data_IF_135139291085
#
_entry.id   IF_135139291085
#
_cell.length_a   1.000
_cell.length_b   1.000
_cell.length_c   1.000
_cell.angle_alpha   90.00
_cell.angle_beta   90.00
_cell.angle_gamma   90.00
#
_symmetry.space_group_name_H-M   'P 1'
#
loop_
_entity.id
_entity.type
_entity.pdbx_description
1 polymer ?
#
# COMPACT_ATOMS: atom_id res chain seq x y z
N UNK A 1 -11.54 5.31 -12.03
CA UNK A 1 -11.29 4.67 -11.38
C UNK A 1 -11.44 4.30 -9.69
N UNK A 2 -11.52 3.20 -9.56
CA UNK A 2 -11.38 3.11 -7.67
C UNK A 2 -10.86 4.07 -7.13
N UNK A 3 -9.79 4.38 -7.15
CA UNK A 3 -8.86 5.50 -6.34
C UNK A 3 -9.50 7.19 -6.70
N UNK A 4 -9.55 7.27 -7.74
CA UNK A 4 -10.45 8.44 -8.35
C UNK A 4 -11.81 8.63 -7.39
N UNK A 5 -12.20 7.45 -7.31
CA UNK A 5 -13.32 7.36 -6.11
C UNK A 5 -13.55 8.04 -4.28
N UNK A 6 -11.98 7.85 -4.25
CA UNK A 6 -11.51 7.34 -2.77
C UNK A 6 -11.33 9.03 -2.86
N UNK A 7 -10.32 9.40 -3.94
CA UNK A 7 -9.89 10.76 -3.67
C UNK A 7 -11.45 11.60 -3.70
N UNK A 8 -12.15 11.46 -4.16
CA UNK A 8 -13.11 12.61 -4.70
C UNK A 8 -14.08 12.44 -2.98
N UNK A 9 -14.39 11.09 -2.09
CA UNK A 9 -15.08 11.08 -1.30
C UNK A 9 -14.04 11.57 -0.11
N UNK A 10 -12.93 11.65 -0.07
CA UNK A 10 -11.89 12.29 1.01
C UNK A 10 -11.88 13.35 1.42
N UNK A 11 -12.48 14.37 -0.49
CA UNK A 11 -12.08 15.43 -0.13
C UNK A 11 -13.18 16.09 -0.10
N UNK A 12 -14.41 15.62 -0.29
CA UNK A 12 -15.79 15.84 -0.06
C UNK A 12 -15.86 15.74 1.66
N UNK A 13 -15.02 14.70 2.04
CA UNK A 13 -14.91 15.16 3.89
C UNK A 13 -14.09 15.84 4.60
N UNK A 14 -13.30 16.47 3.80
CA UNK A 14 -12.21 17.66 4.08
C UNK A 14 -10.58 16.91 4.42
N UNK A 15 -10.80 15.87 3.87
CA UNK A 15 -9.69 14.58 3.99
C UNK A 15 -9.19 14.82 2.66
N UNK A 16 -7.77 13.84 2.67
CA UNK A 16 -6.61 13.23 1.37
C UNK A 16 -6.82 11.77 1.73
N UNK A 17 -6.73 11.60 0.10
CA UNK A 17 -6.67 10.28 0.13
C UNK A 17 -4.80 10.07 -0.73
N UNK A 18 -3.73 8.97 -0.64
CA UNK A 18 -2.96 8.99 -0.51
C UNK A 18 -2.60 8.03 -1.34
N UNK A 19 -2.51 7.60 -2.34
CA UNK A 19 -1.97 6.35 -3.17
C UNK A 19 -0.77 5.92 -2.58
N UNK A 20 -0.32 4.53 -2.36
CA UNK A 20 1.04 4.09 -1.93
C UNK A 20 1.02 2.54 -2.88
N UNK A 21 2.35 2.12 -3.27
CA UNK A 21 2.29 1.28 -4.01
C UNK A 21 1.43 -0.01 -3.50
N UNK A 22 1.00 -0.70 -4.06
CA UNK A 22 0.19 -2.05 -3.63
C UNK A 22 1.63 -3.30 -3.90
N UNK A 23 2.02 -3.46 -4.59
CA UNK A 23 3.16 -4.60 -4.76
C UNK A 23 3.39 -5.43 -4.00
N UNK A 24 3.16 -6.98 -3.90
CA UNK A 24 3.70 -7.64 -3.15
C UNK A 24 3.31 -7.61 -1.30
N UNK A 25 2.06 -6.58 -1.22
CA UNK A 25 1.65 -6.42 0.24
C UNK A 25 0.43 -7.92 0.53
N UNK A 26 0.12 -8.21 -0.25
CA UNK A 26 -0.42 -9.75 0.12
C UNK A 26 0.28 -10.98 0.24
N UNK A 27 1.96 -10.37 -0.19
CA UNK A 27 3.01 -12.03 -0.41
C UNK A 27 3.72 -11.70 0.90
N UNK A 28 4.02 -10.10 1.59
CA UNK A 28 5.00 -9.54 2.38
C UNK A 28 4.30 -9.96 3.54
N UNK A 29 5.22 -10.33 4.70
CA UNK A 29 4.61 -10.65 5.58
C UNK A 29 4.82 -9.19 6.53
N UNK A 30 3.53 -8.33 6.56
CA UNK A 30 3.86 -7.25 7.55
C UNK A 30 4.45 -6.99 8.92
N UNK A 31 4.61 -7.90 9.47
CA UNK A 31 5.08 -8.24 11.02
C UNK A 31 6.94 -8.12 10.74
N UNK A 32 7.41 -9.52 9.52
CA UNK A 32 8.79 -9.42 9.56
C UNK A 32 9.45 -8.64 8.15
N UNK A 33 8.27 -8.15 7.10
CA UNK A 33 9.15 -8.06 5.96
C UNK A 33 9.13 -9.05 4.80
N UNK A 34 9.62 -10.22 5.32
CA UNK A 34 9.79 -11.47 4.28
C UNK A 34 8.39 -11.88 3.13
N UNK A 35 8.90 -12.11 2.36
CA UNK A 35 8.18 -12.93 1.00
C UNK A 35 7.79 -14.09 1.16
N UNK A 36 6.00 -14.45 1.65
CA UNK A 36 5.37 -15.32 1.95
C UNK A 36 4.74 -15.89 0.67
N UNK A 37 5.68 -16.71 -0.23
CA UNK A 37 4.67 -16.60 -1.64
C UNK A 37 3.70 -17.71 -1.42
N UNK A 38 2.05 -16.97 -1.86
CA UNK A 38 0.91 -17.59 -2.00
C UNK A 38 -0.02 -17.45 -3.22
N UNK A 39 -1.08 -18.62 -4.13
CA UNK A 39 -1.61 -18.49 -4.19
C UNK A 39 -2.68 -17.56 -3.97
N UNK A 40 -3.95 -16.99 -4.87
CA UNK A 40 -4.91 -15.82 -4.99
C UNK A 40 -5.75 -16.31 -4.21
N UNK A 41 -6.08 -18.39 -3.92
CA UNK A 41 -7.46 -18.68 -2.99
C UNK A 41 -6.41 -18.91 -1.84
N UNK A 42 -5.69 -18.89 -1.40
CA UNK A 42 -5.17 -19.07 -0.19
C UNK A 42 -5.63 -17.53 0.84
N UNK A 43 -6.34 -17.34 1.72
CA UNK A 43 -7.45 -16.48 1.90
C UNK A 43 -6.53 -15.80 3.40
N UNK A 44 -5.59 -17.02 4.07
CA UNK A 44 -4.47 -16.75 5.47
C UNK A 44 -3.67 -17.08 5.19
N UNK A 45 -2.50 -16.08 5.80
CA UNK A 45 -1.66 -15.70 5.95
C UNK A 45 -0.28 -16.13 7.10
N UNK A 46 0.21 -17.61 6.96
CA UNK A 46 0.66 -17.81 7.91
C UNK A 46 2.29 -17.71 7.90
N UNK A 47 3.41 -16.75 8.40
CA UNK A 47 4.68 -16.55 7.87
C UNK A 47 5.33 -17.56 8.44
N UNK A 48 5.99 -18.23 7.73
CA UNK A 48 7.37 -19.40 8.62
C UNK A 48 8.02 -19.11 9.23
N UNK A 49 8.97 -17.52 8.92
CA UNK A 49 9.83 -16.80 9.42
C UNK A 49 9.80 -16.28 10.88
N UNK A 50 8.86 -15.59 11.41
CA UNK A 50 8.30 -15.29 12.15
C UNK A 50 7.05 -15.49 12.98
N UNK A 51 6.10 -16.42 12.91
CA UNK A 51 5.11 -17.08 13.26
C UNK A 51 3.72 -16.00 13.53
N UNK A 52 3.51 -14.86 12.52
CA UNK A 52 2.67 -13.99 11.97
C UNK A 52 1.53 -14.88 11.52
N UNK A 53 0.26 -14.93 11.76
CA UNK A 53 -0.82 -16.08 11.71
C UNK A 53 -2.06 -15.08 11.79
N UNK A 54 -2.84 -14.70 10.51
CA UNK A 54 -3.68 -13.88 10.14
C UNK A 54 -4.30 -13.70 9.15
N UNK A 55 -5.88 -12.91 8.34
CA UNK A 55 -6.11 -13.24 7.18
C UNK A 55 -5.27 -12.44 6.66
N UNK A 56 -4.77 -12.80 5.58
CA UNK A 56 -4.08 -11.92 4.11
C UNK A 56 -4.40 -10.57 3.95
N UNK A 57 -5.52 -10.38 3.62
CA UNK A 57 -6.32 -9.09 3.08
C UNK A 57 -6.08 -8.00 4.26
N UNK A 58 -6.30 -8.68 5.77
CA UNK A 58 -5.43 -7.48 6.90
C UNK A 58 -4.10 -7.55 6.72
N UNK A 59 -3.30 -8.77 6.62
CA UNK A 59 -1.82 -8.39 6.24
C UNK A 59 -0.97 -7.59 5.46
N UNK A 60 -2.45 -7.54 4.31
CA UNK A 60 -2.25 -6.51 2.96
C UNK A 60 -2.45 -5.08 3.86
N UNK A 61 -3.04 -4.90 4.18
CA UNK A 61 -3.98 -3.76 4.63
C UNK A 61 -2.88 -2.98 6.00
N UNK A 62 -1.92 -4.14 6.61
CA UNK A 62 -0.76 -3.65 7.50
C UNK A 62 -0.20 -3.00 6.96
N UNK A 63 0.29 -3.98 5.77
CA UNK A 63 1.65 -3.79 4.68
C UNK A 63 1.35 -2.32 4.38
N UNK A 64 -0.02 -1.81 3.57
CA UNK A 64 -0.37 -0.25 3.27
C UNK A 64 0.11 0.44 4.31
N UNK A 65 -0.66 0.51 5.17
CA UNK A 65 -0.22 0.86 6.30
C UNK A 65 1.28 1.47 6.57
N UNK A 66 1.42 0.86 6.65
CA UNK A 66 3.25 0.92 7.17
C UNK A 66 4.11 1.60 5.95
N UNK A 67 3.34 1.49 4.33
CA UNK A 67 4.14 2.01 3.82
C UNK A 67 3.68 3.48 3.73
N UNK A 68 2.48 3.83 4.03
CA UNK A 68 1.90 5.31 4.22
C UNK A 68 2.64 5.85 5.67
N UNK A 69 2.48 5.42 6.59
CA UNK A 69 3.75 5.64 8.03
C UNK A 69 4.91 6.67 7.29
N UNK A 70 5.09 8.17 8.17
CA UNK A 70 5.96 8.98 8.11
C UNK A 70 5.80 9.84 6.42
N UNK A 71 5.20 9.39 5.96
CA UNK A 71 4.82 10.26 4.52
C UNK A 71 4.01 11.67 5.66
N UNK A 72 4.52 12.78 5.29
CA UNK A 72 4.03 14.19 5.97
C UNK A 72 2.99 14.56 4.85
N UNK A 73 1.68 15.08 5.51
CA UNK A 73 0.55 15.73 4.91
C UNK A 73 1.75 16.76 3.98
N UNK A 74 2.17 17.20 3.61
CA UNK A 74 2.96 18.06 2.84
C UNK A 74 3.78 17.93 1.48
N UNK A 75 4.06 16.66 1.84
CA UNK A 75 4.90 15.43 0.92
C UNK A 75 3.46 14.89 -0.01
N UNK A 76 2.77 14.41 0.94
CA UNK A 76 1.59 13.82 0.28
C UNK A 76 0.67 15.44 -0.88
N UNK A 77 0.29 16.41 -0.46
CA UNK A 77 0.16 17.15 -0.91
C UNK A 77 0.61 17.55 -1.96
N UNK A 78 1.81 17.89 -2.35
CA UNK A 78 3.07 17.94 -2.96
C UNK A 78 2.86 16.65 -4.58
N UNK A 79 2.83 15.44 -3.82
CA UNK A 79 2.19 14.42 -4.54
C UNK A 79 1.02 14.66 -5.41
N UNK A 80 -0.21 15.21 -4.88
CA UNK A 80 -1.40 15.44 -5.15
C UNK A 80 -1.71 16.25 -6.13
N UNK A 81 -0.84 18.02 -5.89
CA UNK A 81 -0.63 18.83 -6.91
C UNK A 81 -0.50 19.10 -8.41
N UNK A 82 0.31 17.65 -8.82
CA UNK A 82 1.05 17.50 -9.81
C UNK A 82 0.01 16.08 -10.57
N UNK A 83 -0.83 16.86 -11.29
CA UNK A 83 -2.01 15.44 -11.82
C UNK A 83 -1.34 14.79 -12.82
N UNK A 84 0.02 14.43 -13.22
CA UNK A 84 0.91 12.78 -13.60
C UNK A 84 1.22 12.32 -12.83
N UNK A 85 0.78 12.22 -11.93
CA UNK A 85 1.84 11.80 -10.15
C UNK A 85 0.77 10.27 -10.05
N UNK A 86 -0.63 10.71 -10.50
CA UNK A 86 -1.75 9.45 -10.64
C UNK A 86 -1.09 7.91 -10.78
N UNK A 87 0.03 8.05 -12.12
CA UNK A 87 0.38 6.62 -12.74
C UNK A 87 2.08 6.49 -12.06
N UNK A 88 2.48 7.55 -11.49
CA UNK A 88 3.66 7.17 -11.09
C UNK A 88 4.08 6.62 -9.91
N UNK A 89 3.44 6.40 -8.98
CA UNK A 89 2.75 6.32 -7.67
C UNK A 89 2.84 4.46 -8.01
N UNK A 90 2.75 4.41 -9.03
CA UNK A 90 2.60 2.44 -9.57
C UNK A 90 3.83 1.88 -9.80
N UNK A 91 4.77 2.41 -10.11
CA UNK A 91 5.77 1.98 -10.82
C UNK A 91 7.24 2.95 -9.85
N UNK A 92 7.89 1.91 -9.05
CA UNK A 92 9.12 2.28 -8.64
C UNK A 92 9.81 3.00 -10.17
N UNK A 93 10.94 3.77 -9.66
CA UNK A 93 11.64 4.47 -11.05
C UNK A 93 13.10 2.74 -11.15
N UNK A 94 12.54 2.37 -12.04
CA UNK A 94 13.63 1.16 -12.65
C UNK A 94 15.08 1.92 -12.04
N UNK A 95 15.91 1.56 -11.15
CA UNK A 95 17.15 1.47 -11.01
C UNK A 95 17.53 2.11 -9.70
N UNK A 96 18.24 1.03 -8.62
CA UNK A 96 19.26 1.66 -8.01
C UNK A 96 19.99 0.25 -7.51
N UNK A 97 20.91 0.02 -7.85
CA UNK A 97 21.72 -1.15 -7.45
C UNK A 97 21.45 -2.36 -6.85
#
# INVERSE_FOLDING_TARGET
SFLAILTSKALNAGLLAIPVSAQNTSQNCSNCGRKVPKKLHVRWHDCPHCGCSLDRDHNAAINIKNRAEGQSVLKAQRLLSNSRIGWEAYTEPNGSV
#
